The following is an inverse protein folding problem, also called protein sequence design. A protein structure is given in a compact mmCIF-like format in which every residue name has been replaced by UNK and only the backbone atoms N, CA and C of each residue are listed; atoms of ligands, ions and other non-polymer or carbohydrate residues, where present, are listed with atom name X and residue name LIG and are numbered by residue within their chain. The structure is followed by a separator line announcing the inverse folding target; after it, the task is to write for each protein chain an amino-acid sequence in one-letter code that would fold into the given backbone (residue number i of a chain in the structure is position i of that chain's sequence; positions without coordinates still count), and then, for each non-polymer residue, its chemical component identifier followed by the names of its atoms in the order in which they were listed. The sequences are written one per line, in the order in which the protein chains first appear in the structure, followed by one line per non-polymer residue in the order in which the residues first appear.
data_IF_556624025278
#
_entry.id   IF_556624025278
#
_cell.length_a   1.000
_cell.length_b   1.000
_cell.length_c   1.000
_cell.angle_alpha   90.00
_cell.angle_beta   90.00
_cell.angle_gamma   90.00
#
_symmetry.space_group_name_H-M   'P 1'
#
loop_
_entity.id
_entity.type
_entity.pdbx_description
1 polymer ?
#
# COMPACT_ATOMS: atom_id res chain seq x y z
N UNK A 1 10.11 4.30 -2.79
CA UNK A 1 10.74 4.63 -1.46
C UNK A 1 11.03 5.83 -1.43
N UNK A 2 10.19 6.84 -0.84
CA UNK A 2 10.46 8.43 -1.20
C UNK A 2 11.18 8.86 0.38
N UNK A 3 11.23 10.05 0.28
CA UNK A 3 11.86 10.41 1.27
C UNK A 3 10.89 10.28 2.93
N UNK A 4 9.52 10.22 2.12
CA UNK A 4 8.76 10.02 3.65
C UNK A 4 7.75 8.51 3.93
N UNK A 5 8.00 7.51 3.54
CA UNK A 5 7.60 6.57 3.35
C UNK A 5 9.14 5.48 2.96
N UNK A 6 9.47 4.50 3.88
CA UNK A 6 10.10 3.86 3.80
C UNK A 6 10.05 2.27 3.71
N UNK A 7 10.33 1.36 2.92
CA UNK A 7 10.14 -0.13 3.22
C UNK A 7 11.56 -0.34 4.41
N UNK A 8 11.06 -1.90 4.94
CA UNK A 8 11.24 -2.45 6.20
C UNK A 8 12.08 -3.41 5.63
N UNK A 9 13.34 -3.47 6.08
CA UNK A 9 14.34 -4.53 5.41
C UNK A 9 13.51 -6.00 5.93
N UNK A 10 13.34 -6.09 7.08
CA UNK A 10 12.56 -7.58 7.70
C UNK A 10 11.39 -7.85 6.51
N UNK A 11 11.51 -9.25 6.06
CA UNK A 11 10.49 -10.15 5.68
C UNK A 11 9.56 -10.41 6.08
N UNK A 12 8.29 -10.08 5.87
CA UNK A 12 7.34 -10.57 6.94
C UNK A 12 6.11 -11.32 5.88
N UNK A 13 5.55 -12.40 7.15
CA UNK A 13 4.57 -13.72 6.89
C UNK A 13 3.12 -12.76 6.86
N UNK A 14 2.56 -13.10 6.06
CA UNK A 14 1.13 -12.88 5.99
C UNK A 14 0.22 -14.18 6.52
N UNK A 15 -0.10 -14.17 7.58
CA UNK A 15 -0.33 -15.37 8.86
C UNK A 15 -2.36 -15.41 8.84
N UNK A 16 -2.74 -14.05 8.35
CA UNK A 16 -4.57 -14.04 7.98
C UNK A 16 -4.80 -12.94 7.04
N UNK A 17 -6.23 -13.11 6.64
CA UNK A 17 -6.31 -12.31 5.83
C UNK A 17 -6.10 -11.74 4.49
N UNK A 18 -6.26 -10.91 4.11
CA UNK A 18 -5.78 -10.60 2.64
C UNK A 18 -4.21 -11.12 2.22
N UNK A 19 -3.46 -11.32 2.69
CA UNK A 19 -2.29 -11.65 2.96
C UNK A 19 -1.84 -12.77 3.07
N UNK A 20 -2.41 -13.82 3.47
CA UNK A 20 -2.74 -15.41 4.16
C UNK A 20 -1.16 -15.60 2.74
N UNK A 21 -0.30 -16.14 3.03
CA UNK A 21 0.55 -16.99 2.50
C UNK A 21 1.67 -16.02 1.78
N UNK A 22 1.06 -14.93 1.84
CA UNK A 22 2.28 -13.87 1.05
C UNK A 22 3.61 -13.49 1.59
N UNK A 23 4.26 -13.19 1.55
CA UNK A 23 5.47 -12.64 2.10
C UNK A 23 5.93 -11.00 1.23
N UNK A 24 5.90 -10.13 2.17
CA UNK A 24 6.13 -9.07 1.78
C UNK A 24 6.68 -7.95 3.15
N UNK A 25 7.61 -7.10 2.35
CA UNK A 25 7.97 -6.15 3.17
C UNK A 25 7.13 -4.97 3.69
N UNK A 26 7.38 -4.17 4.68
CA UNK A 26 5.81 -3.23 5.62
C UNK A 26 6.43 -2.05 4.83
N UNK A 27 5.88 -0.53 4.33
CA UNK A 27 5.92 -0.24 4.35
C UNK A 27 5.70 1.14 5.23
N UNK A 28 6.79 1.92 6.41
CA UNK A 28 6.27 3.14 7.42
C UNK A 28 6.24 3.85 7.26
N UNK A 29 5.99 5.04 7.61
CA UNK A 29 5.94 6.72 7.57
C UNK A 29 7.01 6.78 8.15
N UNK A 30 7.97 7.70 7.77
CA UNK A 30 9.50 7.69 8.58
C UNK A 30 9.15 8.76 9.61
N UNK A 31 7.64 9.64 9.65
CA UNK A 31 7.66 10.58 10.21
C UNK A 31 6.89 10.50 11.65
N UNK A 32 6.47 9.04 11.76
CA UNK A 32 5.19 8.73 13.01
C UNK A 32 5.51 6.74 13.38
N UNK A 33 6.29 6.67 12.18
CA UNK A 33 6.87 4.88 12.38
C UNK A 33 5.52 3.94 12.30
N UNK A 34 4.32 4.58 11.89
CA UNK A 34 3.38 3.56 11.51
C UNK A 34 3.20 3.29 10.40
N UNK A 35 3.03 1.12 10.19
CA UNK A 35 2.99 0.89 8.92
C UNK A 35 1.56 1.49 8.17
N UNK A 36 1.72 1.93 6.75
CA UNK A 36 1.16 2.39 5.78
C UNK A 36 0.95 1.72 4.69
N UNK A 37 1.58 0.82 5.04
CA UNK A 37 1.38 -0.30 3.14
C UNK A 37 2.12 -1.33 3.66
N UNK A 38 2.62 -2.13 2.37
CA UNK A 38 3.27 -3.41 2.36
C UNK A 38 4.06 -3.38 0.59
N UNK A 39 5.19 -4.17 0.29
CA UNK A 39 5.34 -4.40 -0.85
C UNK A 39 5.77 -6.02 -1.00
N UNK A 40 4.41 -6.90 -1.97
CA UNK A 40 4.78 -8.00 -2.26
C UNK A 40 6.11 -8.70 -2.76
N UNK A 41 6.21 -9.57 -2.16
CA UNK A 41 8.10 -10.47 -2.59
C UNK A 41 7.44 -11.41 -3.28
N UNK A 42 6.71 -12.43 -2.64
CA UNK A 42 5.96 -13.56 -2.82
C UNK A 42 4.79 -13.99 -2.58
N UNK A 43 3.52 -14.00 -3.60
CA UNK A 43 1.94 -13.74 -3.55
C UNK A 43 1.27 -15.39 -4.34
N UNK A 44 0.16 -15.62 -3.45
CA UNK A 44 -0.21 -16.42 -4.49
C UNK A 44 -1.07 -15.79 -6.05
N UNK A 45 -1.48 -17.00 -7.11
CA UNK A 45 -1.67 -16.22 -8.34
C UNK A 45 -2.89 -15.19 -8.17
N UNK A 46 -3.91 -15.10 -7.10
CA UNK A 46 -5.16 -13.52 -6.98
C UNK A 46 -4.01 -12.29 -6.52
N UNK A 47 -2.72 -12.84 -6.43
CA UNK A 47 -2.21 -11.01 -5.96
C UNK A 47 -1.17 -10.98 -6.47
N UNK A 48 -0.59 -12.06 -7.43
CA UNK A 48 0.65 -12.35 -8.19
C UNK A 48 0.83 -10.95 -8.83
N UNK A 49 -0.03 -10.48 -9.36
CA UNK A 49 0.14 -9.21 -9.97
C UNK A 49 0.24 -7.86 -9.35
N UNK A 50 0.25 -7.95 -7.94
CA UNK A 50 0.62 -6.57 -7.11
C UNK A 50 1.94 -6.49 -6.44
N UNK A 51 2.87 -7.71 -7.24
CA UNK A 51 4.52 -7.87 -6.94
C UNK A 51 5.08 -6.61 -7.11
N UNK A 52 5.93 -6.16 -6.18
CA UNK A 52 7.01 -4.89 -6.84
C UNK A 52 6.02 -3.49 -6.85
N UNK A 53 4.67 -3.87 -6.41
CA UNK A 53 4.16 -2.54 -6.26
C UNK A 53 3.88 -2.22 -5.04
N UNK A 54 4.12 -0.26 -4.87
CA UNK A 54 3.76 0.14 -3.61
C UNK A 54 2.28 0.21 -3.22
N UNK A 55 2.06 -0.81 -2.55
CA UNK A 55 0.17 -1.25 -1.57
C UNK A 55 0.05 -0.24 -0.24
N UNK A 56 -0.52 0.92 -0.32
CA UNK A 56 -1.01 1.36 1.05
C UNK A 56 -2.09 1.26 1.05
N UNK A 57 -2.73 0.88 2.57
CA UNK A 57 -3.51 0.24 3.31
C UNK A 57 -4.56 2.09 3.25
N UNK A 58 -5.76 1.68 2.81
CA UNK A 58 -6.56 3.01 2.63
C UNK A 58 -6.95 3.71 4.33
N UNK A 59 -6.99 3.06 4.94
CA UNK A 59 -7.26 3.16 6.64
C UNK A 59 -5.84 4.03 7.04
N UNK A 60 -4.92 4.03 6.43
CA UNK A 60 -3.50 5.06 6.73
C UNK A 60 -3.11 5.86 6.19
N UNK A 61 -3.85 5.97 5.09
CA UNK A 61 -3.92 7.15 4.18
C UNK A 61 -4.71 8.03 4.22
N UNK A 62 -4.58 9.95 4.01
CA UNK A 62 -4.96 10.69 3.36
C UNK A 62 -4.84 11.37 2.22
N UNK A 63 -6.18 11.49 1.56
CA UNK A 63 -5.76 12.19 0.20
C UNK A 63 -6.68 13.64 -0.56
N UNK A 64 -5.81 14.38 -1.13
CA UNK A 64 -5.88 15.42 -1.57
C UNK A 64 -6.66 15.68 -2.68
N UNK A 65 -7.75 15.92 -2.71
CA UNK A 65 -8.84 15.52 -3.86
C UNK A 65 -8.22 17.11 -4.06
N UNK A 66 -7.47 17.50 -5.33
CA UNK A 66 -7.30 18.58 -6.02
C UNK A 66 -8.50 19.46 -6.65
N UNK A 67 -9.31 18.93 -7.18
CA UNK A 67 -10.58 19.74 -8.01
C UNK A 67 -11.80 20.39 -6.97
N UNK A 68 -11.68 19.95 -5.41
CA UNK A 68 -12.46 20.04 -4.37
C UNK A 68 -11.84 21.16 -3.55
N UNK A 69 -10.27 20.55 -3.44
CA UNK A 69 -9.12 21.20 -2.85
C UNK A 69 -9.53 20.97 -1.26
N UNK A 70 -9.92 19.61 -1.13
CA UNK A 70 -9.87 18.56 0.39
C UNK A 70 -9.45 17.66 0.77
N UNK A 71 -8.86 17.64 1.94
CA UNK A 71 -8.37 16.46 2.00
C UNK A 71 -9.62 15.24 2.82
N UNK A 72 -9.47 14.34 2.49
CA UNK A 72 -10.59 13.26 2.69
C UNK A 72 -9.56 11.91 2.89
N UNK A 73 -9.78 10.42 4.01
CA UNK A 73 -9.66 9.46 4.52
C UNK A 73 -9.74 8.62 3.01
N UNK A 74 -8.49 7.92 2.64
CA UNK A 74 -8.39 7.11 1.35
C UNK A 74 -9.58 6.24 1.02
N UNK A 75 -10.27 5.40 2.39
CA UNK A 75 -11.34 4.33 2.37
C UNK A 75 -12.77 5.34 1.84
N UNK A 76 -12.51 6.55 1.89
CA UNK A 76 -13.61 7.01 1.19
C UNK A 76 -13.46 7.32 0.32
N UNK A 77 -12.51 7.18 -0.65
CA UNK A 77 -12.04 7.20 -2.05
C UNK A 77 -12.28 5.78 -2.54
N UNK A 78 -12.96 6.44 -3.91
CA UNK A 78 -12.91 5.16 -4.97
C UNK A 78 -11.55 5.71 -5.76
N UNK A 79 -11.34 3.97 -5.70
CA UNK A 79 -9.47 4.25 -6.97
C UNK A 79 -9.99 3.21 -8.02
N UNK A 80 -10.66 3.64 -8.86
CA UNK A 80 -11.31 2.67 -10.03
C UNK A 80 -9.28 2.34 -10.41
N UNK A 81 -9.63 1.20 -11.22
CA UNK A 81 -8.19 0.57 -11.29
C UNK A 81 -8.50 0.67 -13.28
N UNK A 82 -7.73 2.52 -13.47
CA UNK A 82 -7.69 2.79 -14.38
C UNK A 82 -6.02 2.00 -15.06
N UNK A 83 -6.39 1.35 -16.05
CA UNK A 83 -4.67 1.19 -16.26
C UNK A 83 -4.44 2.55 -17.10
N UNK A 84 -3.29 3.20 -16.97
CA UNK A 84 -2.91 3.94 -17.84
C UNK A 84 -2.89 3.71 -19.40
N UNK A 85 -3.25 4.17 -20.37
CA UNK A 85 -3.60 4.23 -21.46
C UNK A 85 -2.28 3.98 -22.02
N UNK A 86 -1.62 3.23 -22.71
CA UNK A 86 -0.59 3.11 -23.43
C UNK A 86 -0.25 4.21 -24.29
#
# INVERSE_FOLDING_TARGET
VTNDVAWEDSLMIGLEGALLGCAYNALSCRSCGLIVGFILYSASSDLAYLRGFFCFFKDSILCYVLKNQMIIEASKVNFPAVTLKE
#
